data_IF_961625534077
#
_entry.id   IF_961625534077
#
_cell.length_a   1.000
_cell.length_b   1.000
_cell.length_c   1.000
_cell.angle_alpha   90.00
_cell.angle_beta   90.00
_cell.angle_gamma   90.00
#
_symmetry.space_group_name_H-M   'P 1'
#
loop_
_entity.id
_entity.type
_entity.pdbx_description
1 polymer ?
#
# COMPACT_ATOMS: atom_id res chain seq x y z
N UNK A 1 1.16 20.45 1.47
CA UNK A 1 2.86 20.10 1.70
C UNK A 1 3.48 18.62 1.31
N UNK A 2 4.65 19.17 0.62
CA UNK A 2 5.42 18.14 0.59
C UNK A 2 5.65 16.63 1.32
N UNK A 3 5.55 17.19 2.21
CA UNK A 3 5.99 15.78 2.65
C UNK A 3 4.54 14.84 2.94
N UNK A 4 3.50 14.86 2.96
CA UNK A 4 2.19 14.22 2.25
C UNK A 4 2.65 13.61 0.88
N UNK A 5 2.87 13.97 0.41
CA UNK A 5 2.99 13.66 -1.06
C UNK A 5 4.51 12.57 -1.20
N UNK A 6 5.59 12.88 -0.28
CA UNK A 6 6.90 11.60 0.11
C UNK A 6 5.82 10.41 0.78
N UNK A 7 5.27 10.83 2.15
CA UNK A 7 4.61 9.68 2.53
C UNK A 7 3.46 8.85 1.62
N UNK A 8 2.96 9.41 0.93
CA UNK A 8 1.81 8.72 -0.26
C UNK A 8 2.61 8.16 -0.97
N UNK A 9 3.64 8.67 -1.53
CA UNK A 9 4.46 8.08 -2.49
C UNK A 9 5.30 6.78 -1.42
N UNK A 10 5.76 6.56 -0.45
CA UNK A 10 6.00 5.76 0.07
C UNK A 10 5.48 4.66 0.21
N UNK A 11 4.09 4.73 0.61
CA UNK A 11 2.37 4.40 0.82
C UNK A 11 2.48 3.44 -0.60
N UNK A 12 2.29 3.73 -1.66
CA UNK A 12 2.21 3.50 -2.86
C UNK A 12 2.87 2.31 -3.45
N UNK A 13 4.22 3.01 -2.98
CA UNK A 13 5.52 1.88 -4.17
C UNK A 13 5.45 0.85 -3.07
N UNK A 14 5.32 1.09 -1.13
CA UNK A 14 5.18 -0.11 -0.71
C UNK A 14 4.52 -0.68 -0.46
N UNK A 15 2.94 -0.34 0.11
CA UNK A 15 1.85 -1.27 -0.30
C UNK A 15 1.32 -1.92 -1.78
N UNK A 16 1.77 -0.92 -2.59
CA UNK A 16 1.58 -1.17 -3.89
C UNK A 16 2.11 -2.64 -4.65
N UNK A 17 3.56 -2.50 -4.05
CA UNK A 17 4.36 -3.65 -4.16
C UNK A 17 4.00 -4.94 -3.62
N UNK A 18 3.01 -4.62 -2.41
CA UNK A 18 2.62 -6.31 -1.56
C UNK A 18 1.42 -6.28 -2.42
N UNK A 19 0.23 -5.57 -2.90
CA UNK A 19 -0.64 -5.62 -2.80
C UNK A 19 -0.56 -6.99 -4.48
N UNK A 20 0.10 -5.87 -5.50
CA UNK A 20 0.39 -6.65 -6.44
C UNK A 20 1.13 -7.74 -6.98
N UNK A 21 1.28 -8.54 -5.65
CA UNK A 21 1.39 -10.28 -5.37
C UNK A 21 0.64 -10.75 -6.36
N UNK A 22 -1.09 -9.76 -5.79
CA UNK A 22 -2.08 -10.83 -6.46
C UNK A 22 -2.55 -10.92 -7.64
N UNK A 23 -1.68 -9.67 -8.12
CA UNK A 23 -2.74 -9.29 -9.63
C UNK A 23 -1.35 -9.86 -10.70
N UNK A 24 -0.15 -9.58 -10.41
CA UNK A 24 0.65 -10.50 -11.74
C UNK A 24 1.72 -10.91 -11.11
N UNK A 25 2.25 -12.48 -11.27
CA UNK A 25 3.17 -13.36 -10.48
C UNK A 25 4.55 -12.48 -10.65
N UNK A 26 4.88 -12.17 -11.48
CA UNK A 26 6.32 -11.06 -11.30
C UNK A 26 6.36 -10.91 -10.05
N UNK A 27 5.32 -9.77 -9.44
CA UNK A 27 5.41 -9.17 -8.39
C UNK A 27 5.66 -10.45 -6.96
N UNK A 28 4.79 -11.52 -7.23
CA UNK A 28 4.60 -12.79 -6.29
C UNK A 28 5.98 -13.18 -6.03
N UNK A 29 6.52 -13.76 -7.08
CA UNK A 29 7.76 -14.11 -7.92
C UNK A 29 9.28 -13.11 -7.10
N UNK A 30 8.65 -11.78 -7.71
CA UNK A 30 10.14 -11.26 -6.57
C UNK A 30 9.79 -10.58 -5.26
N UNK A 31 8.56 -10.67 -4.72
CA UNK A 31 8.69 -10.98 -3.22
C UNK A 31 8.72 -11.94 -2.54
N UNK A 32 8.43 -12.97 -3.03
CA UNK A 32 9.10 -14.00 -2.43
C UNK A 32 10.61 -14.53 -2.59
N UNK A 33 11.39 -13.82 -3.62
CA UNK A 33 12.94 -13.68 -3.61
C UNK A 33 13.59 -13.01 -2.91
N UNK A 34 12.29 -11.68 -2.18
CA UNK A 34 13.12 -10.85 -1.25
C UNK A 34 12.92 -11.52 0.43
N UNK A 35 11.85 -12.36 0.67
CA UNK A 35 11.64 -12.90 1.63
C UNK A 35 12.94 -14.35 1.89
N UNK A 36 13.08 -14.99 0.37
CA UNK A 36 14.18 -15.90 0.30
C UNK A 36 15.40 -15.59 1.04
N UNK A 37 15.84 -14.57 0.50
CA UNK A 37 17.06 -13.82 0.23
C UNK A 37 17.23 -12.59 2.07
N UNK A 38 16.16 -12.14 2.36
CA UNK A 38 16.28 -11.27 3.59
C UNK A 38 15.50 -12.04 4.72
N UNK A 39 15.13 -12.86 4.42
CA UNK A 39 14.18 -13.56 5.51
C UNK A 39 13.24 -12.22 6.43
N UNK A 40 13.64 -12.40 7.50
CA UNK A 40 12.78 -11.18 8.35
C UNK A 40 13.17 -10.37 8.32
N UNK A 41 14.33 -9.90 8.15
CA UNK A 41 14.93 -8.24 7.39
C UNK A 41 13.65 -8.26 6.36
N UNK A 42 13.34 -8.48 5.81
CA UNK A 42 12.41 -8.07 4.34
C UNK A 42 10.93 -7.15 5.81
N UNK A 43 10.65 -8.42 6.49
CA UNK A 43 9.24 -8.10 7.15
C UNK A 43 9.70 -6.40 7.82
N UNK A 44 10.56 -6.60 8.45
CA UNK A 44 11.15 -5.19 9.13
C UNK A 44 11.60 -3.51 8.19
N UNK A 45 11.87 -4.31 6.93
CA UNK A 45 12.05 -2.94 5.89
C UNK A 45 10.34 -2.17 5.29
N UNK A 46 9.98 -3.66 5.04
CA UNK A 46 8.20 -3.42 4.89
C UNK A 46 7.75 -2.50 5.66
N UNK A 47 7.75 -3.09 7.01
CA UNK A 47 6.95 -2.21 8.26
C UNK A 47 7.73 -0.89 8.95
N UNK A 48 9.09 -1.02 8.34
CA UNK A 48 9.77 0.26 8.42
C UNK A 48 8.79 1.82 7.86
N UNK A 49 9.10 0.86 6.46
CA UNK A 49 8.24 1.75 5.25
C UNK A 49 6.59 2.16 5.77
N UNK A 50 6.02 1.17 6.41
CA UNK A 50 4.70 1.53 6.95
C UNK A 50 4.86 2.91 7.89
N UNK A 51 6.20 2.74 9.00
CA UNK A 51 5.82 3.83 9.88
C UNK A 51 6.12 5.01 9.22
N UNK A 52 6.76 4.97 7.96
CA UNK A 52 7.32 6.20 7.53
C UNK A 52 6.26 6.58 6.91
N UNK A 53 5.38 6.12 5.95
CA UNK A 53 4.53 6.33 5.54
C UNK A 53 3.45 6.88 6.10
N UNK A 54 3.00 6.24 7.23
CA UNK A 54 1.96 6.31 7.87
C UNK A 54 2.31 8.03 8.53
N UNK A 55 3.97 8.28 9.48
CA UNK A 55 4.51 9.21 9.69
C UNK A 55 4.02 10.54 8.60
N UNK A 56 4.55 10.06 7.40
CA UNK A 56 4.86 10.96 6.21
C UNK A 56 3.32 11.74 5.94
N UNK A 57 2.41 10.99 5.83
CA UNK A 57 0.84 10.81 5.65
C UNK A 57 0.26 11.94 6.52
N UNK A 58 1.01 11.69 8.18
CA UNK A 58 -0.19 12.00 8.71
C UNK A 58 0.25 13.12 9.17
N UNK A 59 1.62 13.40 9.62
CA UNK A 59 2.75 15.10 9.34
C UNK A 59 1.89 15.88 8.42
N UNK A 60 2.17 15.15 6.87
CA UNK A 60 1.70 16.03 5.97
C UNK A 60 0.42 16.50 5.92
N UNK A 61 -0.46 15.95 6.36
CA UNK A 61 -1.88 16.34 6.85
C UNK A 61 -1.68 17.54 8.23
N UNK A 62 -1.36 17.24 8.85
CA UNK A 62 -1.17 18.13 10.17
C UNK A 62 -0.51 19.63 9.82
N UNK A 63 -0.15 19.55 9.11
CA UNK A 63 0.89 20.41 8.30
C UNK A 63 0.50 21.56 7.83
N UNK A 64 -0.39 20.99 7.34
CA UNK A 64 -1.04 21.41 6.00
C UNK A 64 -2.58 21.26 6.14
N UNK A 65 -3.50 21.38 7.31
CA UNK A 65 -4.56 20.79 7.84
C UNK A 65 -5.85 21.71 6.81
N UNK A 66 -5.71 22.43 6.55
CA UNK A 66 -6.57 23.32 5.52
C UNK A 66 -6.77 22.68 4.50
N UNK A 67 -5.93 22.11 3.78
CA UNK A 67 -6.14 21.15 2.85
C UNK A 67 -6.56 19.30 3.17
N UNK A 68 -6.97 19.24 4.28
CA UNK A 68 -7.26 17.89 4.96
C UNK A 68 -7.97 17.05 4.13
N UNK A 69 -8.72 17.66 3.59
CA UNK A 69 -10.35 16.72 2.76
C UNK A 69 -9.02 16.48 1.16
N UNK A 70 -8.68 17.28 0.85
CA UNK A 70 -7.98 16.91 -0.40
C UNK A 70 -7.02 15.46 -0.13
N UNK A 71 -6.12 16.01 0.73
CA UNK A 71 -5.52 14.80 1.25
C UNK A 71 -6.16 13.10 1.39
N UNK A 72 -7.46 13.40 2.27
CA UNK A 72 -8.21 12.56 2.70
C UNK A 72 -9.08 11.90 0.86
N UNK A 73 -9.16 12.58 0.06
CA UNK A 73 -9.75 12.20 -1.30
C UNK A 73 -8.88 11.95 -1.60
N UNK A 74 -7.20 12.18 -1.73
CA UNK A 74 -6.22 11.59 -2.85
C UNK A 74 -5.96 9.67 -1.95
N UNK A 75 -6.23 9.94 -0.46
CA UNK A 75 -6.14 8.33 -0.12
C UNK A 75 -7.20 7.84 -0.30
N UNK A 76 -8.44 7.95 -0.37
CA UNK A 76 -9.73 7.55 -0.59
C UNK A 76 -9.34 6.80 -2.11
N UNK A 77 -9.72 7.69 -3.00
CA UNK A 77 -9.12 7.30 -4.61
C UNK A 77 -8.17 5.82 -4.53
N UNK A 78 -7.32 6.36 -3.90
CA UNK A 78 -5.92 5.07 -4.39
C UNK A 78 -6.43 3.94 -3.63
N UNK A 79 -7.31 3.98 -2.25
CA UNK A 79 -7.52 2.85 -1.35
C UNK A 79 -8.47 2.17 -2.16
N UNK A 80 -9.71 3.45 -2.67
CA UNK A 80 -10.83 2.72 -2.86
C UNK A 80 -10.51 2.56 -4.73
N UNK A 81 -9.68 2.35 -5.37
CA UNK A 81 -9.09 1.79 -6.70
C UNK A 81 -8.83 0.30 -6.07
N UNK A 82 -7.94 0.37 -5.34
CA UNK A 82 -7.15 -0.54 -4.59
C UNK A 82 -8.36 -2.32 -4.81
N UNK A 83 -9.11 -1.33 -3.52
CA UNK A 83 -10.11 -2.22 -3.16
C UNK A 83 -11.39 -3.05 -4.16
N UNK A 84 -11.46 -2.32 -5.08
CA UNK A 84 -12.43 -2.67 -6.21
C UNK A 84 -11.65 -3.22 -7.43
N UNK A 85 -10.39 -3.38 -7.31
CA UNK A 85 -9.77 -3.79 -8.73
C UNK A 85 -9.05 -5.26 -7.98
N UNK A 86 -8.40 -5.38 -6.99
CA UNK A 86 -7.60 -6.28 -6.64
C UNK A 86 -8.49 -7.04 -5.81
N UNK A 87 -9.05 -6.93 -4.58
CA UNK A 87 -9.77 -7.05 -3.63
C UNK A 87 -10.93 -7.70 -3.74
N UNK A 88 -11.66 -7.19 -4.36
CA UNK A 88 -12.88 -7.51 -4.86
C UNK A 88 -13.13 -8.66 -5.54
N UNK A 89 -12.24 -8.84 -6.62
CA UNK A 89 -11.96 -10.03 -7.48
C UNK A 89 -11.34 -11.09 -6.54
N UNK A 90 -10.57 -11.00 -5.83
CA UNK A 90 -10.51 -11.81 -5.20
C UNK A 90 -11.04 -12.88 -4.21
N UNK A 91 -11.94 -11.83 -3.54
CA UNK A 91 -13.33 -11.99 -2.39
C UNK A 91 -14.26 -12.77 -3.28
N UNK A 92 -14.63 -12.02 -4.84
CA UNK A 92 -15.46 -13.28 -5.30
C UNK A 92 -14.98 -14.72 -5.54
N UNK A 93 -13.76 -14.24 -6.34
CA UNK A 93 -12.88 -16.20 -6.33
C UNK A 93 -13.02 -16.72 -5.57
N UNK A 94 -12.73 -16.59 -3.83
CA UNK A 94 -12.64 -16.99 -2.75
C UNK A 94 -14.24 -17.77 -3.07
N UNK A 95 -15.31 -16.86 -2.74
CA UNK A 95 -16.35 -17.39 -1.84
C UNK A 95 -16.74 -18.38 -3.37
N UNK A 96 -16.84 -17.95 -4.69
CA UNK A 96 -17.26 -18.95 -5.13
C UNK A 96 -16.29 -19.96 -5.04
N UNK A 97 -15.24 -20.51 -5.02
CA UNK A 97 -14.42 -21.65 -4.74
C UNK A 97 -14.91 -22.14 -3.42
N UNK A 98 -15.31 -21.87 -2.62
CA UNK A 98 -16.07 -22.44 -1.43
C UNK A 98 -17.62 -22.91 -1.62
N UNK A 99 -18.16 -22.96 -2.62
CA UNK A 99 -19.93 -23.17 -2.66
C UNK A 99 -19.34 -24.24 -3.70
#
# INVERSE_FOLDING_TARGET
MILFWIGFTIMVLNEGFVIMRHVHPWFARKRQHLIDTLGDRWKRIHATLDYCWIGGVGIGIALDYTNWKFYATVLAVFWGFVAVSVYLPLLIKRIAAKR
#
